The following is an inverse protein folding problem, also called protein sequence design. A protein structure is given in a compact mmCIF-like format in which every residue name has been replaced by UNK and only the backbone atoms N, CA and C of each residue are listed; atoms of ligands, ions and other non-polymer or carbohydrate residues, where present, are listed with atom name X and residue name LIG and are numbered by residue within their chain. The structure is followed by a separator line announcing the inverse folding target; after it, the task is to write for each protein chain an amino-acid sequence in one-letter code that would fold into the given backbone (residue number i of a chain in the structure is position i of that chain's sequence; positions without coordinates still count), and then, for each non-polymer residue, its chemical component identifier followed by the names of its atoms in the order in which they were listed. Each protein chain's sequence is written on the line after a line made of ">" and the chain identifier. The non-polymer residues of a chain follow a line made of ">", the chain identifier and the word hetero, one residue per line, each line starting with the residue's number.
data_IF_326508670369
#
_entry.id   IF_326508670369
#
_cell.length_a   1.000
_cell.length_b   1.000
_cell.length_c   1.000
_cell.angle_alpha   90.00
_cell.angle_beta   90.00
_cell.angle_gamma   90.00
#
_symmetry.space_group_name_H-M   'P 1'
#
loop_
_entity.id
_entity.type
_entity.pdbx_description
1 polymer ?
#
# COMPACT_ATOMS: atom_id res chain seq x y z
N UNK A 1 7.61 10.96 5.85
CA UNK A 1 6.13 11.76 6.58
C UNK A 1 6.57 12.50 7.79
N UNK A 2 7.81 12.47 8.37
CA UNK A 2 7.94 13.78 9.51
C UNK A 2 8.29 15.24 8.47
N UNK A 3 8.71 15.23 7.59
CA UNK A 3 9.04 16.14 6.48
C UNK A 3 8.11 17.88 6.57
N UNK A 4 6.81 17.36 7.38
CA UNK A 4 5.70 18.41 7.63
C UNK A 4 5.77 18.45 8.63
N UNK A 5 6.01 18.70 9.64
CA UNK A 5 6.36 18.95 11.06
C UNK A 5 7.35 19.70 11.37
N UNK A 6 6.95 20.50 12.09
CA UNK A 6 8.01 21.69 12.78
C UNK A 6 8.16 21.03 14.12
N UNK A 7 9.83 20.93 14.09
CA UNK A 7 10.13 19.96 15.64
C UNK A 7 10.92 20.55 15.84
N UNK A 8 10.65 21.32 17.14
CA UNK A 8 11.89 22.21 18.11
C UNK A 8 11.60 21.48 19.25
N UNK A 9 13.23 20.67 20.09
CA UNK A 9 14.49 20.97 18.90
C UNK A 9 14.68 19.99 17.92
N UNK A 10 14.84 20.56 16.96
CA UNK A 10 15.40 19.64 15.81
C UNK A 10 15.96 18.10 15.81
N UNK A 11 15.34 17.01 15.41
CA UNK A 11 15.71 15.40 15.32
C UNK A 11 16.58 15.75 15.41
N UNK A 12 17.75 14.40 15.59
CA UNK A 12 18.86 14.48 15.50
C UNK A 12 19.44 13.99 14.01
N UNK A 13 20.47 14.37 13.30
CA UNK A 13 20.84 14.71 11.88
C UNK A 13 20.62 13.08 11.50
N UNK A 14 21.03 11.91 11.93
CA UNK A 14 20.93 10.47 11.63
C UNK A 14 19.62 10.24 11.44
N UNK A 15 18.53 10.77 12.48
CA UNK A 15 17.00 10.01 12.20
C UNK A 15 16.17 10.89 10.97
N UNK A 16 16.65 12.21 10.98
CA UNK A 16 16.13 13.24 10.05
C UNK A 16 16.68 12.00 8.57
N UNK A 17 17.79 11.65 8.04
CA UNK A 17 18.50 11.09 7.16
C UNK A 17 18.02 9.75 6.64
N UNK A 18 17.25 9.06 7.72
CA UNK A 18 16.58 7.74 7.62
C UNK A 18 15.35 8.10 7.37
N UNK A 19 14.69 9.04 8.14
CA UNK A 19 13.32 9.07 7.80
C UNK A 19 12.55 9.90 6.73
N UNK A 20 13.63 10.87 6.14
CA UNK A 20 13.38 11.73 4.91
C UNK A 20 13.78 10.80 3.91
N UNK A 21 14.71 10.07 4.12
CA UNK A 21 14.93 8.95 2.52
C UNK A 21 14.09 7.60 2.26
N UNK A 22 13.15 7.40 3.14
CA UNK A 22 11.99 6.94 2.94
C UNK A 22 10.97 6.97 1.96
N UNK A 23 10.84 6.13 1.15
CA UNK A 23 10.07 6.70 -0.20
C UNK A 23 9.00 5.32 -0.23
N UNK A 24 7.51 5.81 -0.92
CA UNK A 24 6.23 4.84 -1.44
C UNK A 24 6.60 4.99 -2.19
N UNK A 25 6.24 3.71 -2.98
CA UNK A 25 6.04 3.17 -4.45
C UNK A 25 4.61 4.05 -5.34
N UNK A 26 4.57 3.63 -6.27
CA UNK A 26 3.41 3.75 -7.26
C UNK A 26 3.01 2.40 -7.55
N UNK A 27 1.54 2.17 -6.49
CA UNK A 27 1.22 1.71 -6.36
C UNK A 27 -0.47 1.99 -6.30
N UNK A 28 -1.00 1.38 -7.39
CA UNK A 28 -2.99 1.59 -7.80
C UNK A 28 -3.36 0.14 -7.80
N UNK A 29 -4.75 0.76 -7.34
CA UNK A 29 -5.71 -0.26 -7.49
C UNK A 29 -7.09 0.05 -8.38
N UNK A 30 -7.15 -1.26 -9.48
CA UNK A 30 -8.47 -0.58 -10.12
C UNK A 30 -9.64 -1.70 -9.46
N UNK A 31 -10.59 -2.29 -9.44
CA UNK A 31 -11.40 -3.00 -9.03
C UNK A 31 -12.66 -3.16 -10.09
N UNK A 32 -12.99 -3.96 -10.94
CA UNK A 32 -14.24 -4.04 -11.52
C UNK A 32 -15.05 -5.27 -11.27
N UNK A 33 -16.58 -4.52 -11.32
CA UNK A 33 -17.31 -5.11 -10.88
C UNK A 33 -17.75 -6.04 -11.54
N UNK A 34 -18.86 -6.77 -11.31
CA UNK A 34 -19.28 -7.82 -12.65
C UNK A 34 -20.69 -8.56 -12.01
N UNK A 35 -22.31 -8.46 -12.79
CA UNK A 35 -23.22 -9.15 -12.10
C UNK A 35 -22.82 -10.58 -11.98
N UNK A 36 -22.11 -11.48 -12.94
CA UNK A 36 -21.43 -12.62 -12.13
C UNK A 36 -20.07 -13.27 -12.37
N UNK A 37 -19.50 -13.58 -11.85
CA UNK A 37 -18.43 -14.11 -11.67
C UNK A 37 -17.77 -14.56 -12.15
N UNK A 38 -17.99 -14.41 -14.14
CA UNK A 38 -18.29 -15.11 -15.16
C UNK A 38 -16.24 -15.78 -15.13
N UNK A 39 -15.64 -15.25 -14.56
CA UNK A 39 -14.02 -16.09 -14.88
C UNK A 39 -14.18 -17.49 -13.83
N UNK A 40 -15.15 -17.41 -12.95
CA UNK A 40 -15.23 -18.89 -12.57
C UNK A 40 -16.11 -20.03 -13.31
N UNK A 41 -17.30 -19.91 -14.45
CA UNK A 41 -17.50 -20.54 -15.24
C UNK A 41 -16.67 -21.26 -16.33
N UNK A 42 -15.60 -20.49 -16.35
CA UNK A 42 -14.42 -20.25 -16.85
C UNK A 42 -13.40 -21.64 -16.06
N UNK A 43 -13.83 -21.90 -15.23
CA UNK A 43 -12.67 -23.08 -14.14
C UNK A 43 -11.59 -22.14 -13.92
N UNK A 44 -11.37 -20.87 -13.83
CA UNK A 44 -10.64 -19.69 -12.93
C UNK A 44 -10.88 -19.33 -11.53
N UNK A 45 -9.89 -19.53 -10.72
CA UNK A 45 -10.05 -18.41 -9.28
C UNK A 45 -9.89 -17.20 -9.33
N UNK A 46 -9.66 -16.68 -10.15
CA UNK A 46 -9.66 -15.06 -10.81
C UNK A 46 -8.05 -14.49 -10.03
N UNK A 47 -7.04 -15.34 -9.81
CA UNK A 47 -5.74 -14.99 -9.93
C UNK A 47 -5.04 -15.31 -10.54
N UNK A 48 -4.08 -14.28 -11.34
CA UNK A 48 -3.15 -14.12 -12.15
C UNK A 48 -2.00 -12.94 -12.20
N UNK A 49 -0.86 -13.30 -12.47
CA UNK A 49 0.65 -13.16 -12.50
C UNK A 49 0.49 -11.97 -13.51
N UNK A 50 0.89 -11.04 -14.00
CA UNK A 50 1.91 -10.72 -15.21
C UNK A 50 2.66 -9.75 -15.68
N UNK A 51 3.62 -10.06 -16.25
CA UNK A 51 5.03 -9.43 -16.66
C UNK A 51 4.63 -8.34 -17.69
N UNK A 52 3.42 -8.08 -18.63
CA UNK A 52 2.95 -7.56 -19.50
C UNK A 52 1.79 -6.48 -18.74
N UNK A 53 1.83 -5.17 -18.62
CA UNK A 53 0.92 -3.95 -18.18
C UNK A 53 -0.44 -3.96 -18.45
N UNK A 54 -1.21 -3.30 -17.72
CA UNK A 54 -0.93 -2.48 -17.16
C UNK A 54 -0.87 -3.19 -15.46
N UNK A 55 -1.73 -4.13 -15.43
CA UNK A 55 -1.78 -5.15 -14.32
C UNK A 55 -0.91 -6.05 -14.03
N UNK A 56 -0.23 -6.03 -12.70
CA UNK A 56 1.01 -7.10 -12.45
C UNK A 56 0.16 -8.21 -11.83
N UNK A 57 -0.84 -8.09 -11.24
CA UNK A 57 -1.45 -9.39 -10.36
C UNK A 57 -3.45 -9.02 -10.00
N UNK A 58 -3.66 -9.70 -10.20
CA UNK A 58 -5.35 -9.52 -9.68
C UNK A 58 -5.43 -10.86 -8.62
N UNK A 59 -6.49 -10.56 -8.32
CA UNK A 59 -7.24 -11.85 -7.39
C UNK A 59 -8.72 -11.69 -7.61
N UNK A 60 -9.74 -12.42 -7.41
CA UNK A 60 -11.08 -12.66 -7.20
C UNK A 60 -11.07 -12.14 -5.64
N UNK A 61 -11.83 -10.87 -5.54
CA UNK A 61 -12.39 -10.59 -4.27
C UNK A 61 -13.72 -10.11 -3.99
N UNK A 62 -14.59 -10.99 -4.78
CA UNK A 62 -16.30 -11.40 -4.69
C UNK A 62 -16.13 -11.61 -3.05
N UNK A 63 -17.51 -10.98 -3.00
CA UNK A 63 -18.22 -11.77 -1.55
C UNK A 63 -19.72 -12.36 -1.82
N UNK A 64 -19.41 -13.75 -1.66
CA UNK A 64 -20.71 -14.37 -2.48
C UNK A 64 -21.96 -14.38 -1.52
N UNK A 65 -21.91 -14.32 -0.54
CA UNK A 65 -22.88 -13.80 0.84
C UNK A 65 -23.78 -12.67 0.37
N UNK A 66 -22.97 -11.56 -0.25
CA UNK A 66 -23.92 -10.37 -0.71
C UNK A 66 -23.93 -10.28 -2.51
N UNK A 67 -23.57 -11.28 -3.03
CA UNK A 67 -23.84 -11.30 -4.38
C UNK A 67 -22.94 -10.23 -5.32
N UNK A 68 -21.67 -9.53 -4.57
CA UNK A 68 -20.75 -8.48 -5.20
C UNK A 68 -19.48 -9.11 -5.69
N UNK A 69 -19.34 -9.53 -6.89
CA UNK A 69 -18.09 -10.31 -7.82
C UNK A 69 -17.76 -8.95 -8.12
N UNK A 70 -16.06 -9.60 -7.92
CA UNK A 70 -14.90 -8.37 -8.21
C UNK A 70 -13.55 -9.06 -8.56
N UNK A 71 -13.21 -7.93 -9.64
CA UNK A 71 -11.64 -8.63 -9.56
C UNK A 71 -10.72 -7.32 -9.27
N UNK A 72 -10.14 -7.57 -8.35
CA UNK A 72 -9.36 -6.75 -7.40
C UNK A 72 -7.72 -7.26 -8.36
N UNK A 73 -7.61 -5.75 -9.19
CA UNK A 73 -6.23 -5.83 -10.05
C UNK A 73 -5.27 -4.59 -9.54
N UNK A 74 -3.94 -4.86 -9.08
CA UNK A 74 -3.21 -4.16 -8.79
C UNK A 74 -2.35 -3.58 -10.46
N UNK A 75 -2.14 -2.34 -10.34
CA UNK A 75 -1.25 -1.93 -11.19
C UNK A 75 -0.23 -0.69 -11.01
N UNK A 76 1.13 -1.61 -10.56
CA UNK A 76 1.80 -1.26 -9.82
C UNK A 76 3.58 -0.89 -10.18
N UNK A 77 4.30 -0.35 -9.61
CA UNK A 77 5.62 -0.37 -10.66
C UNK A 77 5.80 0.72 -11.48
N UNK A 78 6.57 0.19 -12.47
CA UNK A 78 6.81 1.36 -13.86
C UNK A 78 5.12 1.56 -14.58
N UNK A 79 4.45 0.25 -14.88
CA UNK A 79 3.44 0.11 -15.35
C UNK A 79 2.29 1.09 -14.55
N UNK A 80 2.24 1.45 -13.18
CA UNK A 80 1.67 1.99 -11.92
C UNK A 80 1.88 3.15 -12.50
N UNK A 81 3.21 3.88 -12.56
CA UNK A 81 3.59 5.18 -12.67
C UNK A 81 2.99 5.62 -13.99
N UNK A 82 2.97 4.88 -15.55
CA UNK A 82 2.72 5.53 -16.84
C UNK A 82 0.82 5.04 -16.97
N UNK A 83 0.61 4.17 -16.12
CA UNK A 83 -1.01 4.11 -16.10
C UNK A 83 -1.78 5.00 -15.39
N UNK A 84 -1.34 5.75 -13.93
CA UNK A 84 -1.22 7.07 -13.31
C UNK A 84 -1.17 8.31 -14.15
N UNK A 85 -1.03 8.58 -15.11
CA UNK A 85 -0.59 9.50 -16.26
C UNK A 85 -1.77 9.67 -16.82
N UNK A 86 -2.23 8.86 -17.80
CA UNK A 86 -3.45 8.45 -18.10
C UNK A 86 -4.73 9.11 -17.79
N UNK A 87 -5.71 9.66 -18.88
CA UNK A 87 -7.27 10.05 -18.36
C UNK A 87 -7.94 8.49 -17.72
N UNK A 88 -8.69 8.74 -16.95
CA UNK A 88 -9.94 7.71 -16.17
C UNK A 88 -10.16 6.98 -17.23
N UNK A 89 -10.76 7.23 -18.06
CA UNK A 89 -11.55 6.53 -19.43
C UNK A 89 -10.36 5.42 -20.30
N UNK A 90 -9.16 6.07 -20.20
CA UNK A 90 -8.14 4.86 -20.83
C UNK A 90 -7.35 4.12 -19.95
N UNK A 91 -7.49 4.78 -18.38
CA UNK A 91 -7.08 3.52 -17.46
C UNK A 91 -8.21 2.55 -17.48
N UNK A 92 -9.34 2.36 -17.10
CA UNK A 92 -10.27 1.97 -17.49
C UNK A 92 -10.06 0.63 -18.57
N UNK A 93 -10.47 1.29 -19.71
CA UNK A 93 -9.85 1.08 -21.00
C UNK A 93 -8.80 -0.30 -20.90
N UNK A 94 -7.72 0.10 -20.33
CA UNK A 94 -6.50 -0.65 -20.63
C UNK A 94 -6.31 -1.70 -19.19
N UNK A 95 -7.09 -1.67 -18.23
CA UNK A 95 -7.19 -2.61 -17.33
C UNK A 95 -7.93 -3.97 -17.80
N UNK A 96 -9.72 -3.43 -18.47
CA UNK A 96 -10.70 -4.12 -19.29
C UNK A 96 -9.92 -4.99 -20.49
N UNK A 97 -9.02 -4.35 -21.13
CA UNK A 97 -8.47 -5.14 -22.64
C UNK A 97 -7.38 -6.15 -21.70
N UNK A 98 -6.75 -6.18 -20.92
CA UNK A 98 -5.80 -7.15 -20.39
C UNK A 98 -6.62 -8.26 -19.49
N UNK A 99 -7.74 -7.84 -18.66
CA UNK A 99 -8.50 -8.84 -18.63
C UNK A 99 -8.88 -9.84 -19.92
N UNK A 100 -9.43 -9.36 -20.91
CA UNK A 100 -10.09 -10.07 -22.06
C UNK A 100 -8.69 -10.68 -22.45
N UNK A 101 -7.56 -10.50 -23.03
CA UNK A 101 -6.72 -11.08 -22.95
C UNK A 101 -6.01 -12.33 -22.23
N UNK A 102 -6.15 -11.93 -20.27
CA UNK A 102 -6.06 -12.73 -19.57
C UNK A 102 -6.27 -14.04 -19.91
N UNK A 103 -7.81 -14.25 -19.80
CA UNK A 103 -8.82 -15.17 -19.51
C UNK A 103 -9.33 -15.46 -21.04
N UNK A 104 -8.59 -15.16 -22.26
CA UNK A 104 -8.60 -15.24 -23.91
C UNK A 104 -10.45 -15.22 -23.88
N UNK A 105 -10.89 -14.20 -24.03
CA UNK A 105 -12.14 -13.55 -24.50
C UNK A 105 -12.09 -12.82 -25.46
N UNK A 106 -13.68 -12.69 -26.00
CA UNK A 106 -13.47 -11.66 -26.81
C UNK A 106 -14.26 -10.78 -26.58
N UNK A 107 -14.58 -9.75 -27.46
CA UNK A 107 -14.63 -8.29 -26.67
C UNK A 107 -16.22 -8.21 -26.62
N UNK A 108 -16.79 -9.29 -27.04
CA UNK A 108 -18.39 -9.52 -26.44
C UNK A 108 -18.63 -10.71 -25.26
N UNK A 109 -17.68 -10.59 -24.84
CA UNK A 109 -18.13 -11.48 -23.26
C UNK A 109 -18.29 -10.74 -22.13
N UNK A 110 -18.49 -11.01 -21.18
CA UNK A 110 -18.55 -10.21 -19.88
C UNK A 110 -17.57 -9.43 -19.14
N UNK A 111 -16.09 -9.90 -20.01
CA UNK A 111 -15.19 -9.46 -18.97
C UNK A 111 -15.26 -8.06 -19.40
N UNK A 112 -15.71 -7.40 -20.64
CA UNK A 112 -15.80 -6.10 -21.61
C UNK A 112 -17.79 -5.28 -20.76
N UNK A 113 -18.14 -6.14 -19.74
CA UNK A 113 -19.43 -5.06 -19.63
C UNK A 113 -19.10 -5.34 -17.92
N UNK A 114 -18.27 -4.78 -17.15
CA UNK A 114 -17.92 -4.11 -15.73
C UNK A 114 -19.07 -3.39 -15.64
N UNK A 115 -20.08 -3.63 -14.08
CA UNK A 115 -21.06 -2.91 -14.32
C UNK A 115 -20.96 -1.41 -13.77
N UNK A 116 -19.53 -1.67 -12.43
CA UNK A 116 -18.64 -0.42 -12.16
C UNK A 116 -17.45 -0.79 -12.36
N UNK A 117 -16.27 0.28 -12.27
CA UNK A 117 -14.99 0.07 -12.41
C UNK A 117 -14.26 1.30 -11.75
N UNK A 118 -13.71 0.93 -10.06
CA UNK A 118 -13.39 1.54 -9.84
C UNK A 118 -11.48 1.62 -9.32
N UNK A 119 -11.01 2.65 -9.44
CA UNK A 119 -9.87 3.19 -9.51
C UNK A 119 -8.98 3.65 -8.34
N UNK A 120 -7.85 3.64 -7.60
CA UNK A 120 -7.30 4.29 -6.30
C UNK A 120 -5.82 4.60 -7.00
N UNK A 121 -5.40 5.63 -7.12
CA UNK A 121 -4.27 6.05 -7.12
C UNK A 121 -3.57 6.52 -5.98
N UNK A 122 -2.88 5.66 -5.36
CA UNK A 122 -2.62 6.01 -4.04
C UNK A 122 -1.34 6.93 -4.04
N UNK A 123 -0.61 7.60 -5.34
CA UNK A 123 0.58 8.17 -4.93
C UNK A 123 -0.09 9.91 -4.91
N UNK A 124 -1.60 10.32 -5.42
CA UNK A 124 -2.00 11.23 -5.13
C UNK A 124 -2.79 11.51 -4.24
N UNK A 125 -2.84 10.67 -2.85
CA UNK A 125 -3.45 10.35 -1.34
C UNK A 125 -2.82 11.58 -0.86
N UNK A 126 -3.36 12.58 -0.15
CA UNK A 126 -2.34 13.24 -0.12
C UNK A 126 -1.88 13.26 1.43
N UNK A 127 -2.30 12.66 2.29
CA UNK A 127 -1.30 11.74 3.85
C UNK A 127 -0.68 10.63 3.26
N UNK A 128 -1.29 9.57 2.82
CA UNK A 128 -0.24 8.66 2.07
C UNK A 128 0.58 9.02 1.56
N UNK A 129 0.13 9.56 0.09
CA UNK A 129 1.77 9.91 -0.70
C UNK A 129 2.31 8.72 -1.65
N UNK A 130 1.34 7.76 -1.54
CA UNK A 130 2.14 6.84 -2.02
C UNK A 130 1.32 5.21 -1.34
N UNK A 131 2.22 3.93 -1.79
CA UNK A 131 1.54 2.51 -1.28
C UNK A 131 2.59 1.65 -1.49
N UNK A 132 2.83 0.64 -1.16
CA UNK A 132 2.22 -0.47 -0.03
C UNK A 132 3.40 0.09 1.49
N UNK A 133 4.21 0.03 1.25
CA UNK A 133 5.22 -0.34 2.56
C UNK A 133 6.58 0.78 1.57
N UNK A 134 6.85 1.64 2.78
CA UNK A 134 8.11 2.58 2.16
C UNK A 134 9.10 1.61 2.40
N UNK A 135 9.98 2.24 0.92
CA UNK A 135 11.64 1.68 1.09
C UNK A 135 12.73 2.43 1.52
N UNK A 136 13.09 2.50 2.65
CA UNK A 136 14.51 3.19 2.61
C UNK A 136 16.14 2.97 1.83
N UNK A 137 16.51 4.22 1.42
CA UNK A 137 17.62 4.66 0.13
C UNK A 137 17.80 2.94 0.32
N UNK A 138 18.71 2.75 -0.29
CA UNK A 138 19.95 1.80 -0.81
C UNK A 138 21.04 1.85 0.33
N UNK A 139 21.15 0.71 1.25
CA UNK A 139 22.75 0.78 2.31
C UNK A 139 21.94 1.82 3.51
N UNK A 140 21.20 2.53 3.53
CA UNK A 140 20.08 3.24 5.02
C UNK A 140 19.78 2.00 5.84
N UNK A 141 19.22 0.91 5.77
CA UNK A 141 18.80 -0.49 6.53
C UNK A 141 19.69 -0.50 7.87
N UNK A 142 21.09 -0.40 7.13
CA UNK A 142 22.32 -1.11 7.84
C UNK A 142 22.95 0.03 8.18
N UNK A 143 23.04 1.52 7.21
CA UNK A 143 23.83 2.41 8.04
C UNK A 143 23.03 2.89 9.52
N UNK A 144 21.69 2.56 9.73
CA UNK A 144 20.76 3.53 10.11
C UNK A 144 20.38 2.83 11.20
N UNK A 145 20.75 1.42 11.52
CA UNK A 145 20.19 0.05 11.86
C UNK A 145 19.48 0.61 13.76
N UNK A 146 20.64 1.24 13.92
CA UNK A 146 21.06 1.44 15.48
C UNK A 146 19.99 2.95 15.88
N UNK A 147 19.42 3.61 14.64
CA UNK A 147 18.57 4.59 15.43
C UNK A 147 17.40 4.26 14.37
N UNK A 148 16.90 3.60 13.82
CA UNK A 148 15.59 3.53 12.71
C UNK A 148 14.46 3.32 13.24
N UNK A 149 13.54 3.92 13.72
CA UNK A 149 12.38 3.58 14.60
C UNK A 149 12.16 3.63 16.06
N UNK A 150 13.56 3.80 16.54
CA UNK A 150 13.88 4.40 17.92
C UNK A 150 13.64 5.35 18.91
N UNK A 151 13.10 5.15 19.60
CA UNK A 151 12.43 6.88 20.12
C UNK A 151 13.43 8.05 20.07
N UNK A 152 13.25 9.34 20.38
CA UNK A 152 13.85 10.14 20.71
C UNK A 152 13.54 11.08 21.77
N UNK A 153 14.08 11.30 22.77
CA UNK A 153 13.57 12.17 24.07
C UNK A 153 11.74 11.51 24.14
N UNK A 154 10.89 12.37 24.09
CA UNK A 154 9.86 11.81 24.48
C UNK A 154 9.01 11.55 23.19
N UNK A 155 9.28 11.30 21.38
CA UNK A 155 9.01 11.18 20.41
C UNK A 155 8.99 9.29 20.19
N UNK A 156 8.25 9.09 20.32
CA UNK A 156 8.06 7.47 19.85
C UNK A 156 7.56 7.17 18.48
N UNK A 157 8.47 6.27 17.72
CA UNK A 157 7.71 6.21 16.04
C UNK A 157 6.78 4.98 15.85
N UNK A 158 5.69 5.01 15.30
CA UNK A 158 4.97 4.09 15.02
C UNK A 158 4.36 4.05 14.00
N UNK A 159 4.30 2.69 13.42
CA UNK A 159 3.46 2.76 11.77
C UNK A 159 4.16 1.59 11.48
N UNK A 160 3.73 0.83 10.44
CA UNK A 160 3.82 -0.61 10.07
C UNK A 160 5.29 -0.58 9.26
N UNK A 161 6.01 0.63 9.02
CA UNK A 161 7.74 0.97 8.17
C UNK A 161 8.69 0.62 9.60
N UNK A 162 7.88 0.47 10.85
CA UNK A 162 8.85 0.56 12.16
C UNK A 162 8.56 -0.96 12.68
N UNK A 163 7.75 -1.34 12.60
CA UNK A 163 8.02 -3.12 12.59
C UNK A 163 8.85 -3.88 12.03
N UNK A 164 9.44 -4.78 13.44
CA UNK A 164 10.13 -5.96 12.80
C UNK A 164 9.64 -7.04 12.05
N UNK A 165 8.08 -6.90 12.43
CA UNK A 165 7.43 -8.42 11.86
C UNK A 165 6.05 -7.79 10.93
N UNK A 166 6.14 -8.22 9.81
CA UNK A 166 4.97 -8.36 8.90
C UNK A 166 5.19 -6.45 8.17
N UNK A 167 6.21 -6.25 8.16
CA UNK A 167 6.66 -4.28 7.97
C UNK A 167 5.62 -4.09 6.31
N UNK A 168 4.77 -3.31 6.14
CA UNK A 168 4.62 -2.68 5.28
C UNK A 168 3.13 -3.19 5.06
N UNK A 169 2.24 -4.13 5.93
CA UNK A 169 1.30 -4.61 6.42
C UNK A 169 0.20 -4.18 7.46
N UNK A 170 -1.36 -4.42 7.60
CA UNK A 170 -1.75 -4.48 8.39
C UNK A 170 -1.30 -5.10 9.87
N UNK A 171 -0.96 -6.32 10.14
CA UNK A 171 0.00 -6.21 10.89
C UNK A 171 1.12 -5.87 11.57
N UNK A 172 1.80 -5.63 10.98
CA UNK A 172 2.99 -4.80 11.22
C UNK A 172 2.92 -3.20 11.86
N UNK A 173 1.05 -2.42 11.60
CA UNK A 173 0.64 -1.64 12.06
C UNK A 173 0.22 -1.89 13.44
N UNK A 174 0.02 -2.88 13.81
CA UNK A 174 -0.34 -3.01 15.07
C UNK A 174 0.39 -3.86 15.68
N UNK A 175 1.29 -4.69 16.02
CA UNK A 175 2.26 -4.72 16.43
C UNK A 175 3.06 -3.56 16.43
N UNK A 176 3.08 -2.38 15.61
CA UNK A 176 4.44 -0.99 16.01
C UNK A 176 3.26 -0.32 17.05
N UNK A 177 2.26 -0.36 16.74
CA UNK A 177 0.98 0.70 17.46
C UNK A 177 1.33 -0.12 19.21
N UNK A 178 1.14 -1.26 19.44
CA UNK A 178 1.41 -2.21 20.84
C UNK A 178 2.44 -1.92 21.54
N UNK A 179 3.67 -1.71 20.47
CA UNK A 179 4.77 -1.71 21.12
C UNK A 179 5.34 -0.13 21.49
N UNK A 180 5.23 0.26 20.56
CA UNK A 180 5.28 2.18 20.91
C UNK A 180 4.42 2.29 22.18
N UNK A 181 3.25 1.75 22.41
CA UNK A 181 2.76 2.13 23.30
C UNK A 181 3.12 1.65 24.76
N UNK A 182 4.16 0.40 24.49
CA UNK A 182 4.73 -0.13 25.65
C UNK A 182 5.67 0.60 25.72
N UNK A 183 6.48 0.85 25.24
CA UNK A 183 7.55 2.36 25.53
C UNK A 183 7.17 3.38 26.23
N UNK A 184 6.33 3.80 25.66
CA UNK A 184 5.93 5.05 26.19
C UNK A 184 5.26 5.17 27.80
N UNK A 185 4.61 3.59 27.89
CA UNK A 185 4.57 3.53 29.69
C UNK A 185 5.52 3.04 30.30
N UNK A 186 6.54 2.11 29.76
CA UNK A 186 7.70 2.35 30.40
C UNK A 186 8.39 3.64 30.93
N UNK A 187 9.05 4.81 29.70
CA UNK A 187 9.34 5.94 30.00
C UNK A 187 8.85 6.73 31.04
N UNK A 188 7.09 6.53 31.36
CA UNK A 188 6.61 7.10 32.68
C UNK A 188 6.49 6.55 33.33
N UNK A 189 7.52 5.21 33.69
CA UNK A 189 7.31 4.80 34.82
C UNK A 189 8.95 4.68 35.34
N UNK A 190 10.13 5.06 34.47
CA UNK A 190 11.52 4.91 35.09
C UNK A 190 11.56 6.86 34.96
N UNK A 191 10.43 7.81 34.86
CA UNK A 191 11.18 9.01 35.13
C UNK A 191 10.03 9.63 36.60
N UNK A 192 10.78 9.88 37.37
CA UNK A 192 10.38 10.07 38.66
C UNK A 192 9.40 10.83 38.79
N UNK A 193 8.14 10.33 39.30
CA UNK A 193 7.05 11.44 39.12
C UNK A 193 7.20 12.22 39.73
N UNK A 194 6.87 13.34 39.32
CA UNK A 194 7.10 15.31 39.12
C UNK A 194 6.01 15.25 40.27
N UNK A 195 6.28 15.49 41.73
CA UNK A 195 5.33 15.81 42.58
C UNK A 195 4.44 17.27 41.89
N UNK A 196 3.75 16.70 41.63
CA UNK A 196 2.35 17.68 41.47
C UNK A 196 2.16 19.43 42.29
#
# INVERSE_FOLDING_TARGET
>A
MLRNFNITPALPQRVREVTDSSRLGHYNKAILCYDTPWWRDLGYNGFFMSYTGPIALARDTSVDETSHYALTCFVNGKFGEDWSKLYPHERRRLVIQQIGRIFKVQADSEAFRPIEVFDQIWKHEEFSKGALAPVTEIGHYTRYADVYGKPVGNIHFVGTEYSTEWKGYMEGALCSGEQGAKEVIEAFQRAPRANL
#
